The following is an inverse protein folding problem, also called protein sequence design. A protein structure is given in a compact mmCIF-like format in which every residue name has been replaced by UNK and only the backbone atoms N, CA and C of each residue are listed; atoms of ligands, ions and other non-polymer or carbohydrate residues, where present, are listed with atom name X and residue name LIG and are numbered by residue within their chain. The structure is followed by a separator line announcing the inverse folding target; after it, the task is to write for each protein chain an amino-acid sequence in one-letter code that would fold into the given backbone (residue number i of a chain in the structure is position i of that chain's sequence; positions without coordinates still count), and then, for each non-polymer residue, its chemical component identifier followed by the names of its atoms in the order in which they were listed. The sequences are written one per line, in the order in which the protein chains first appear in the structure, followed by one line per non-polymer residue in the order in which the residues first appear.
data_IF_046126999098
#
_entry.id   IF_046126999098
#
_cell.length_a   1.000
_cell.length_b   1.000
_cell.length_c   1.000
_cell.angle_alpha   90.00
_cell.angle_beta   90.00
_cell.angle_gamma   90.00
#
_symmetry.space_group_name_H-M   'P 1'
#
loop_
_entity.id
_entity.type
_entity.pdbx_description
1 polymer ?
#
# COMPACT_ATOMS: atom_id res chain seq x y z
N UNK A 1 26.51 25.55 -4.25
CA UNK A 1 25.34 25.39 -3.30
C UNK A 1 24.49 24.32 -2.83
N UNK A 2 25.47 22.89 -3.76
CA UNK A 2 24.43 21.98 -3.40
C UNK A 2 24.36 21.01 -2.48
N UNK A 3 25.28 21.06 -1.65
CA UNK A 3 25.50 20.27 -0.41
C UNK A 3 24.61 20.36 0.48
N UNK A 4 23.98 21.36 0.99
CA UNK A 4 23.32 21.57 2.17
C UNK A 4 22.03 21.05 2.33
N UNK A 5 21.20 20.19 1.51
CA UNK A 5 19.93 19.74 1.73
C UNK A 5 20.10 18.12 1.97
N UNK A 6 21.25 17.62 1.67
CA UNK A 6 21.37 16.40 1.85
C UNK A 6 21.02 15.64 3.26
N UNK A 7 22.23 17.09 4.23
CA UNK A 7 22.00 16.31 6.01
C UNK A 7 20.98 16.49 6.26
N UNK A 8 20.12 17.27 5.75
CA UNK A 8 18.23 17.67 6.77
C UNK A 8 17.38 16.25 6.68
N UNK A 9 17.51 15.45 5.56
CA UNK A 9 16.30 14.39 5.26
C UNK A 9 16.83 13.49 6.54
N UNK A 10 18.15 13.14 6.90
CA UNK A 10 18.55 12.40 7.55
C UNK A 10 18.34 12.59 9.00
N UNK A 11 18.21 13.42 9.49
CA UNK A 11 17.62 14.19 10.45
C UNK A 11 16.43 13.81 11.40
N UNK A 12 15.58 14.06 10.40
CA UNK A 12 14.00 14.36 10.62
C UNK A 12 13.42 13.11 10.77
N UNK A 13 13.81 11.99 10.69
CA UNK A 13 13.42 10.89 11.24
C UNK A 13 13.25 10.66 12.80
N UNK A 14 13.33 11.68 13.32
CA UNK A 14 13.75 11.31 14.87
C UNK A 14 12.84 12.25 15.67
N UNK A 15 12.01 13.22 15.23
CA UNK A 15 11.13 14.63 16.00
C UNK A 15 10.17 14.08 16.36
N UNK A 16 9.64 14.07 17.49
CA UNK A 16 8.04 13.45 17.30
C UNK A 16 7.15 15.05 17.11
N UNK A 17 5.98 14.39 16.85
CA UNK A 17 4.94 14.78 16.60
C UNK A 17 4.23 16.30 17.49
N UNK A 18 3.97 17.47 16.67
CA UNK A 18 3.25 18.40 17.34
C UNK A 18 1.96 18.76 16.21
N UNK A 19 0.87 17.99 16.03
CA UNK A 19 0.27 18.27 14.83
C UNK A 19 -0.86 19.85 15.54
N UNK A 20 -0.33 20.80 14.64
CA UNK A 20 -1.33 21.90 15.34
C UNK A 20 -2.31 21.73 14.03
N UNK A 21 -3.33 21.13 14.00
CA UNK A 21 -4.28 21.47 12.92
C UNK A 21 -4.98 22.83 12.80
N UNK A 22 -4.60 23.76 12.04
CA UNK A 22 -5.29 24.84 11.71
C UNK A 22 -6.22 24.82 10.70
N UNK A 23 -7.52 24.53 10.84
CA UNK A 23 -8.70 24.42 9.91
C UNK A 23 -9.20 25.84 9.45
N UNK A 24 -8.67 25.93 8.17
CA UNK A 24 -9.33 27.40 7.01
C UNK A 24 -10.40 27.31 7.01
N UNK A 25 -11.50 28.18 7.75
CA UNK A 25 -12.21 28.74 7.50
C UNK A 25 -12.98 29.44 6.03
N UNK A 26 -12.86 28.44 4.69
CA UNK A 26 -13.59 28.66 4.01
C UNK A 26 -15.17 27.71 4.23
N UNK A 27 -16.37 28.66 4.48
CA UNK A 27 -17.68 27.61 4.62
C UNK A 27 -17.84 27.88 3.19
N UNK A 28 -17.72 26.19 2.46
CA UNK A 28 -18.51 25.97 1.66
C UNK A 28 -19.05 24.19 2.28
N UNK A 29 -20.65 24.28 2.01
CA UNK A 29 -21.34 23.32 2.51
C UNK A 29 -20.95 22.26 1.54
N UNK A 30 -21.52 21.08 2.26
CA UNK A 30 -20.93 19.98 0.98
C UNK A 30 -22.11 19.89 0.01
N UNK A 31 -21.09 19.79 -0.88
CA UNK A 31 -22.04 19.50 -2.19
C UNK A 31 -22.72 18.36 -2.28
N UNK A 32 -24.08 18.56 -2.50
CA UNK A 32 -25.11 17.75 -3.12
C UNK A 32 -24.41 16.34 -3.97
N UNK A 33 -24.24 15.44 -3.67
CA UNK A 33 -23.86 13.83 -3.90
C UNK A 33 -24.01 13.85 -5.13
N UNK A 34 -23.89 14.48 -6.15
CA UNK A 34 -24.06 13.91 -8.01
C UNK A 34 -23.21 12.41 -7.65
N UNK A 35 -24.17 11.28 -7.94
CA UNK A 35 -24.01 9.98 -8.15
C UNK A 35 -22.99 10.08 -9.39
N UNK A 36 -21.39 9.91 -9.60
CA UNK A 36 -21.08 9.89 -10.79
C UNK A 36 -19.73 10.11 -10.75
N UNK A 37 -19.17 11.65 -9.74
CA UNK A 37 -17.55 12.06 -10.05
C UNK A 37 -17.06 12.03 -8.55
N UNK A 38 -15.43 12.48 -9.01
CA UNK A 38 -14.80 12.65 -7.66
C UNK A 38 -15.04 13.96 -7.44
N UNK A 39 -14.63 13.96 -5.62
CA UNK A 39 -14.78 15.41 -5.09
C UNK A 39 -13.86 15.55 -4.30
N UNK A 40 -13.21 17.06 -4.07
CA UNK A 40 -13.09 17.05 -2.36
C UNK A 40 -13.95 17.09 -1.27
N UNK A 41 -14.01 16.55 -0.41
CA UNK A 41 -14.53 16.59 1.08
C UNK A 41 -14.26 17.29 2.22
N UNK A 42 -12.87 17.40 2.02
CA UNK A 42 -11.91 18.61 2.96
C UNK A 42 -10.51 18.93 2.28
N UNK A 43 -10.23 19.84 2.87
CA UNK A 43 -8.83 20.59 2.73
C UNK A 43 -8.16 20.83 4.40
N UNK A 44 -6.86 20.23 4.19
CA UNK A 44 -6.03 20.33 5.30
C UNK A 44 -4.72 20.97 5.04
N UNK A 45 -4.44 22.07 6.21
CA UNK A 45 -3.19 22.84 5.63
C UNK A 45 -2.13 22.55 7.20
N UNK A 46 -1.17 21.24 6.68
CA UNK A 46 -0.07 21.22 7.50
C UNK A 46 1.28 22.13 7.20
N UNK A 47 1.17 23.29 8.24
CA UNK A 47 2.17 24.20 8.08
C UNK A 47 3.27 24.33 8.33
N UNK A 48 4.03 22.98 9.38
CA UNK A 48 5.26 22.60 9.79
C UNK A 48 5.91 22.18 8.60
N UNK A 49 5.20 21.20 7.76
CA UNK A 49 5.39 20.88 6.49
C UNK A 49 5.41 21.34 5.12
N UNK A 50 5.10 22.55 5.44
CA UNK A 50 4.72 23.03 3.66
C UNK A 50 3.80 22.67 3.00
N UNK A 51 2.88 21.81 2.99
CA UNK A 51 2.14 21.16 2.37
C UNK A 51 0.53 21.09 2.81
N UNK A 52 -0.40 21.22 1.71
CA UNK A 52 -1.88 21.05 1.29
C UNK A 52 -2.30 19.88 1.37
N UNK A 53 -2.95 19.06 2.23
CA UNK A 53 -3.75 17.62 1.64
C UNK A 53 -5.20 18.17 1.21
N UNK A 54 -5.85 17.21 0.08
CA UNK A 54 -7.17 17.52 -0.39
C UNK A 54 -7.62 16.41 0.20
N UNK A 55 -8.58 16.03 1.02
CA UNK A 55 -9.12 14.30 1.33
C UNK A 55 -10.23 14.56 0.18
N UNK A 56 -10.23 13.30 -0.47
CA UNK A 56 -11.40 13.26 -1.32
C UNK A 56 -11.91 12.05 -1.59
N UNK A 57 -13.43 12.38 -2.48
CA UNK A 57 -13.82 10.82 -2.66
C UNK A 57 -13.82 10.61 -4.16
N UNK A 58 -14.06 8.79 -4.36
CA UNK A 58 -13.98 8.91 -5.71
C UNK A 58 -14.81 7.39 -6.15
N UNK A 59 -15.50 7.51 -7.52
CA UNK A 59 -15.97 6.20 -7.56
C UNK A 59 -15.09 5.16 -8.46
N UNK A 60 -15.36 3.37 -7.62
CA UNK A 60 -14.61 2.68 -7.75
C UNK A 60 -15.68 1.47 -7.27
N UNK A 61 -14.85 0.34 -7.61
CA UNK A 61 -15.32 -0.95 -6.78
C UNK A 61 -15.40 -1.95 -5.66
N UNK A 62 -16.68 -2.42 -4.85
CA UNK A 62 -15.89 -3.05 -4.15
C UNK A 62 -15.20 -4.15 -4.43
N UNK A 63 -14.74 -5.43 -3.55
CA UNK A 63 -14.32 -6.55 -3.49
C UNK A 63 -15.12 -7.25 -3.88
N UNK A 64 -16.31 -7.14 -4.29
CA UNK A 64 -17.32 -8.06 -5.35
C UNK A 64 -17.79 -7.80 -6.60
N UNK A 65 -17.18 -6.63 -6.84
CA UNK A 65 -17.45 -5.77 -8.28
C UNK A 65 -18.38 -4.85 -8.15
N UNK A 66 -19.40 -4.25 -7.31
CA UNK A 66 -19.99 -3.71 -6.88
C UNK A 66 -19.73 -2.07 -7.06
N UNK A 67 -20.83 -1.06 -7.46
CA UNK A 67 -20.10 0.07 -7.43
C UNK A 67 -20.24 0.71 -5.99
N UNK A 68 -18.91 1.42 -5.57
CA UNK A 68 -18.82 2.14 -4.40
C UNK A 68 -17.85 2.99 -4.65
N UNK A 69 -18.30 4.58 -3.60
CA UNK A 69 -17.39 5.26 -3.50
C UNK A 69 -16.22 5.46 -2.62
N UNK A 70 -15.13 5.44 -3.08
CA UNK A 70 -14.00 5.37 -2.20
C UNK A 70 -12.77 6.41 -1.92
N UNK A 71 -12.08 6.53 -0.47
CA UNK A 71 -11.64 8.01 -0.49
C UNK A 71 -10.15 7.82 -0.38
N UNK A 72 -9.54 8.76 -0.46
CA UNK A 72 -7.67 9.07 -0.43
C UNK A 72 -7.86 10.41 0.15
N UNK A 73 -6.08 10.87 -0.51
CA UNK A 73 -5.27 12.17 0.09
C UNK A 73 -4.76 11.96 -1.40
N UNK A 74 -4.73 13.72 -1.74
CA UNK A 74 -4.34 14.27 -2.77
C UNK A 74 -3.09 15.46 -1.93
N UNK A 75 -1.82 15.01 -2.11
CA UNK A 75 -1.05 15.98 -1.63
C UNK A 75 -0.53 16.98 -2.32
N UNK A 76 0.17 18.22 -1.76
CA UNK A 76 0.46 19.18 -2.67
C UNK A 76 1.32 19.91 -1.88
N UNK A 77 2.93 19.99 -2.18
CA UNK A 77 3.90 21.48 -1.46
C UNK A 77 3.58 22.43 -1.87
N UNK A 78 3.78 23.67 -1.10
CA UNK A 78 3.70 24.68 -1.52
C UNK A 78 4.19 25.44 -2.55
N UNK A 79 5.29 24.82 -3.32
CA UNK A 79 5.68 25.17 -4.89
C UNK A 79 5.10 25.25 -5.34
N UNK A 80 4.35 23.33 -5.42
CA UNK A 80 3.04 23.34 -6.60
C UNK A 80 2.25 24.14 -6.60
N UNK A 81 1.52 24.20 -5.10
CA UNK A 81 0.36 25.22 -5.07
C UNK A 81 0.32 26.31 -5.61
N UNK A 82 1.27 27.27 -5.11
CA UNK A 82 1.87 28.86 -6.02
C UNK A 82 2.11 28.69 -7.62
N UNK A 83 2.78 27.60 -7.77
CA UNK A 83 2.99 27.87 -9.24
C UNK A 83 1.47 26.68 -10.26
N UNK A 84 0.64 26.42 -9.58
CA UNK A 84 -0.16 25.18 -10.35
C UNK A 84 0.80 24.33 -11.52
N UNK A 85 1.37 23.56 -10.37
CA UNK A 85 2.28 22.68 -11.56
C UNK A 85 2.90 22.18 -10.95
N UNK A 86 3.36 20.79 -11.27
CA UNK A 86 4.09 19.88 -10.69
C UNK A 86 4.81 19.41 -11.79
N UNK A 87 6.06 18.90 -11.30
CA UNK A 87 7.10 18.15 -12.21
C UNK A 87 6.94 16.57 -12.77
N UNK A 88 5.92 16.33 -11.28
CA UNK A 88 5.64 14.50 -11.54
C UNK A 88 3.96 14.60 -10.89
N UNK A 89 3.56 13.16 -11.10
CA UNK A 89 2.56 12.49 -10.12
C UNK A 89 3.44 11.38 -9.64
N UNK A 90 3.01 10.90 -8.15
CA UNK A 90 3.47 9.82 -7.29
C UNK A 90 1.90 9.41 -7.07
N UNK A 91 1.61 7.87 -7.44
CA UNK A 91 0.73 7.38 -7.15
C UNK A 91 1.00 6.57 -5.73
N UNK A 92 0.52 6.57 -4.53
CA UNK A 92 1.51 5.84 -2.97
C UNK A 92 0.59 5.45 -2.69
N UNK A 93 1.02 4.00 -2.53
CA UNK A 93 0.17 2.71 -1.99
C UNK A 93 0.47 2.72 -0.65
N UNK A 94 -0.20 2.90 0.26
CA UNK A 94 0.57 2.36 1.74
C UNK A 94 0.75 1.34 2.30
N UNK A 95 1.38 1.42 2.91
CA UNK A 95 1.49 0.03 3.69
C UNK A 95 0.22 -0.61 4.73
N UNK A 96 0.14 -1.44 5.19
CA UNK A 96 -0.50 -2.06 6.30
C UNK A 96 -0.72 -1.00 7.73
N UNK A 97 -2.20 -0.43 7.68
CA UNK A 97 -2.95 0.22 8.93
C UNK A 97 -3.88 -0.82 9.56
N UNK A 98 -4.26 -0.73 10.53
CA UNK A 98 -5.43 -1.59 11.26
C UNK A 98 -6.22 -0.56 12.02
N UNK A 99 -5.61 0.66 12.53
CA UNK A 99 -6.43 1.36 13.40
C UNK A 99 -7.14 2.84 12.17
N UNK A 100 -8.15 3.05 12.39
CA UNK A 100 -8.81 4.09 11.16
C UNK A 100 -8.45 5.45 11.28
N UNK A 101 -7.75 6.16 12.42
CA UNK A 101 -7.24 7.03 12.15
C UNK A 101 -5.72 6.81 11.04
N UNK A 102 -5.02 5.75 10.88
CA UNK A 102 -3.66 5.82 10.07
C UNK A 102 -3.95 5.93 8.85
N UNK A 103 -5.42 5.74 8.14
CA UNK A 103 -5.33 5.82 6.51
C UNK A 103 -5.04 7.52 6.35
N UNK A 104 -4.79 7.68 4.95
CA UNK A 104 -4.39 8.74 4.45
C UNK A 104 -5.10 9.65 4.34
N UNK A 105 -6.50 9.69 4.01
CA UNK A 105 -7.54 10.67 4.68
C UNK A 105 -8.16 10.99 6.32
N UNK A 106 -6.86 10.47 6.65
CA UNK A 106 -7.68 10.54 8.62
C UNK A 106 -5.90 11.40 9.13
N UNK A 107 -5.15 11.76 7.96
CA UNK A 107 -3.66 11.91 8.80
C UNK A 107 -2.26 11.25 8.98
N UNK A 108 -2.61 9.84 8.32
CA UNK A 108 -2.00 9.06 7.79
C UNK A 108 -0.82 9.30 6.99
N UNK A 109 -0.07 10.66 7.05
CA UNK A 109 0.45 11.23 5.87
C UNK A 109 2.12 10.88 5.91
N UNK A 110 2.38 10.45 6.82
CA UNK A 110 3.93 9.98 7.07
C UNK A 110 5.00 10.37 6.06
N UNK A 111 4.68 9.77 4.61
CA UNK A 111 5.39 9.49 3.60
C UNK A 111 4.80 10.22 2.41
N UNK A 112 3.94 11.00 2.48
CA UNK A 112 3.56 11.99 1.81
C UNK A 112 4.33 13.53 2.42
N UNK A 113 5.02 13.64 3.54
CA UNK A 113 5.48 15.01 4.01
C UNK A 113 6.84 14.56 3.30
N UNK A 114 7.54 13.65 3.18
CA UNK A 114 8.65 13.29 2.63
C UNK A 114 8.95 14.00 1.08
N UNK A 115 7.25 13.44 0.04
CA UNK A 115 7.17 14.16 -1.13
C UNK A 115 7.15 15.45 -1.71
N UNK A 116 6.19 16.24 -1.03
CA UNK A 116 5.23 17.37 -0.54
C UNK A 116 6.96 18.37 -0.90
N UNK A 117 8.33 18.00 -0.70
CA UNK A 117 9.49 18.80 -0.55
C UNK A 117 9.95 18.64 -2.04
N UNK A 118 9.02 17.95 -3.02
CA UNK A 118 10.32 17.34 -4.54
C UNK A 118 9.58 18.35 -5.63
N UNK A 119 8.73 18.58 -5.70
CA UNK A 119 7.62 19.53 -6.89
C UNK A 119 6.83 18.62 -7.62
N UNK A 120 5.87 17.54 -6.52
CA UNK A 120 5.41 16.35 -6.67
C UNK A 120 3.55 16.60 -6.30
N UNK A 121 3.22 15.76 -6.97
CA UNK A 121 1.49 15.64 -6.56
C UNK A 121 1.34 14.33 -6.20
N UNK A 122 1.03 13.66 -5.01
CA UNK A 122 0.87 12.60 -4.23
C UNK A 122 -0.30 12.45 -4.17
N UNK A 123 -0.86 11.26 -4.56
CA UNK A 123 -2.08 10.78 -4.55
C UNK A 123 -1.99 9.30 -3.68
N UNK A 124 -3.02 9.24 -2.85
CA UNK A 124 -2.45 7.86 -1.64
C UNK A 124 -4.16 7.24 -1.52
N UNK A 125 -4.77 6.54 -2.06
CA UNK A 125 -5.81 5.76 -1.56
C UNK A 125 -5.70 5.15 -0.30
N UNK A 126 -7.31 5.26 0.38
CA UNK A 126 -7.40 4.99 1.71
C UNK A 126 -7.27 3.18 1.47
N UNK A 127 -7.39 2.41 0.91
CA UNK A 127 -8.05 1.49 0.29
C UNK A 127 -9.79 1.11 0.40
N UNK A 128 -10.33 0.03 0.36
CA UNK A 128 -11.40 -0.45 1.00
C UNK A 128 -11.62 -0.81 2.16
N UNK A 129 -12.76 -0.56 2.93
CA UNK A 129 -12.61 -0.69 4.48
C UNK A 129 -11.87 0.24 4.82
N UNK A 130 -11.36 1.20 4.89
CA UNK A 130 -10.84 2.65 5.30
C UNK A 130 -11.82 3.76 5.03
N UNK A 131 -11.26 4.90 5.38
CA UNK A 131 -12.13 6.37 5.37
C UNK A 131 -13.39 6.32 5.02
N UNK A 132 -13.79 6.78 3.92
CA UNK A 132 -15.64 6.76 3.65
C UNK A 132 -16.32 5.14 3.87
N UNK A 133 -15.25 4.02 3.84
CA UNK A 133 -15.82 2.92 4.04
C UNK A 133 -15.41 2.34 5.01
N UNK A 134 -15.28 2.79 6.16
CA UNK A 134 -14.40 2.18 7.67
C UNK A 134 -15.79 1.06 8.50
N UNK A 135 -16.94 1.55 7.69
CA UNK A 135 -18.09 0.52 8.11
C UNK A 135 -17.95 -0.98 7.95
N UNK A 136 -17.05 -1.51 6.80
CA UNK A 136 -16.43 -2.30 5.87
C UNK A 136 -15.57 -3.22 6.61
N UNK A 137 -15.59 -4.22 6.27
CA UNK A 137 -13.92 -5.28 6.10
C UNK A 137 -13.12 -4.72 5.04
N UNK A 138 -11.78 -4.85 6.00
CA UNK A 138 -10.63 -4.56 5.20
C UNK A 138 -10.57 -5.39 3.71
N UNK A 139 -10.15 -5.57 2.65
CA UNK A 139 -10.00 -5.97 1.45
C UNK A 139 -8.49 -6.22 1.68
N UNK A 140 -7.98 -6.96 2.57
CA UNK A 140 -6.65 -6.71 2.62
C UNK A 140 -5.83 -7.62 2.25
N UNK A 141 -4.81 -7.31 1.18
CA UNK A 141 -3.95 -8.37 0.16
C UNK A 141 -4.77 -8.79 -0.76
N UNK A 142 -5.87 -8.32 -1.03
CA UNK A 142 -6.91 -8.75 -2.64
C UNK A 142 -6.09 -7.25 -3.12
N UNK A 143 -5.36 -8.09 -4.31
CA UNK A 143 -4.09 -7.32 -5.31
C UNK A 143 -4.99 -6.27 -6.01
N UNK A 144 -6.27 -7.07 -6.67
CA UNK A 144 -6.92 -6.99 -7.81
C UNK A 144 -8.02 -5.51 -7.24
N UNK A 145 -8.18 -5.55 -6.14
CA UNK A 145 -9.37 -4.76 -5.65
C UNK A 145 -8.45 -3.17 -5.04
N UNK A 146 -7.58 -3.81 -4.56
CA UNK A 146 -6.55 -2.52 -3.83
C UNK A 146 -5.57 -1.98 -5.12
N UNK A 147 -5.52 -2.79 -6.31
CA UNK A 147 -5.13 -1.48 -7.29
C UNK A 147 -5.99 -1.26 -8.23
N UNK A 148 -7.23 -1.85 -8.21
CA UNK A 148 -8.18 -0.88 -8.64
C UNK A 148 -8.60 0.31 -8.18
N UNK A 149 -9.03 0.04 -6.82
CA UNK A 149 -9.07 1.24 -6.11
C UNK A 149 -7.56 2.52 -6.14
N UNK A 150 -6.47 2.28 -6.73
CA UNK A 150 -5.91 2.90 -6.58
C UNK A 150 -5.64 3.28 -8.19
N UNK A 151 -5.63 3.05 -9.10
CA UNK A 151 -6.09 3.71 -10.31
C UNK A 151 -6.80 4.41 -10.70
N UNK A 152 -8.69 4.15 -10.36
CA UNK A 152 -9.54 5.02 -9.85
C UNK A 152 -9.29 6.26 -8.80
N UNK A 153 -8.63 6.02 -7.73
CA UNK A 153 -7.78 7.14 -7.40
C UNK A 153 -6.95 8.10 -7.86
N UNK A 154 -5.96 7.68 -8.81
CA UNK A 154 -5.49 8.74 -10.06
C UNK A 154 -6.42 9.40 -10.42
N UNK A 155 -7.23 8.71 -11.82
CA UNK A 155 -8.35 8.95 -12.13
C UNK A 155 -9.15 10.27 -11.70
N UNK A 156 -9.15 9.63 -10.61
CA UNK A 156 -10.49 11.22 -10.04
C UNK A 156 -9.52 12.28 -9.27
N UNK A 157 -8.52 12.14 -8.82
CA UNK A 157 -7.22 13.29 -8.58
C UNK A 157 -7.15 14.00 -9.36
N UNK A 158 -6.54 13.06 -10.83
CA UNK A 158 -6.74 14.12 -12.08
C UNK A 158 -7.22 15.28 -12.45
N UNK A 159 -8.97 14.54 -12.35
CA UNK A 159 -10.10 15.03 -12.84
C UNK A 159 -9.70 16.30 -11.95
N UNK A 160 -10.01 15.94 -10.52
CA UNK A 160 -9.93 17.46 -9.71
C UNK A 160 -9.22 18.29 -9.96
N UNK A 161 -7.87 18.19 -10.00
CA UNK A 161 -6.75 18.77 -10.04
C UNK A 161 -6.96 19.96 -11.46
N UNK A 162 -7.56 19.23 -12.12
CA UNK A 162 -7.75 19.82 -13.75
C UNK A 162 -8.71 20.84 -13.75
N UNK A 163 -9.79 20.69 -12.74
CA UNK A 163 -10.52 21.70 -12.34
C UNK A 163 -10.43 22.69 -11.15
N UNK A 164 -9.30 22.30 -11.01
CA UNK A 164 -8.85 23.39 -9.71
C UNK A 164 -7.57 24.61 -10.72
N UNK A 165 -7.11 23.77 -12.21
CA UNK A 165 -6.36 24.38 -12.71
C UNK A 165 -4.94 24.41 -12.41
N UNK A 166 -4.64 23.38 -11.93
CA UNK A 166 -3.08 22.68 -12.07
C UNK A 166 -3.03 21.65 -12.83
N UNK A 167 -1.50 21.91 -13.69
CA UNK A 167 -0.85 21.26 -14.50
C UNK A 167 0.01 20.35 -13.63
N UNK A 168 0.69 19.09 -15.07
CA UNK A 168 2.08 18.27 -14.36
C UNK A 168 2.64 18.07 -15.30
N UNK A 169 3.81 17.60 -15.42
CA UNK A 169 5.22 16.89 -16.16
C UNK A 169 4.28 15.35 -16.76
N UNK A 170 5.07 14.68 -17.52
CA UNK A 170 4.36 13.76 -18.14
C UNK A 170 5.10 12.06 -16.97
N UNK A 171 5.93 12.65 -15.81
CA UNK A 171 6.39 11.55 -14.90
C UNK A 171 4.79 10.90 -14.23
N UNK A 172 4.90 10.16 -14.29
CA UNK A 172 3.88 8.95 -12.95
C UNK A 172 4.68 8.09 -12.61
N UNK A 173 5.00 8.52 -11.33
CA UNK A 173 5.30 7.23 -10.20
C UNK A 173 4.71 6.21 -9.93
N UNK A 174 5.07 5.21 -8.81
CA UNK A 174 4.05 4.25 -8.69
C UNK A 174 4.21 3.26 -7.58
N UNK A 175 4.54 4.08 -6.37
CA UNK A 175 5.65 3.43 -5.13
C UNK A 175 4.38 2.50 -3.93
N UNK A 176 5.34 1.56 -3.07
CA UNK A 176 4.64 1.21 -2.00
C UNK A 176 5.43 -0.07 -1.22
N UNK A 177 5.31 -0.33 -0.16
CA UNK A 177 5.61 -1.20 0.96
C UNK A 177 5.25 -1.83 1.13
N UNK A 178 5.52 -3.43 1.34
CA UNK A 178 4.43 -4.31 1.89
C UNK A 178 3.26 -4.64 1.77
N UNK A 179 2.33 -4.45 1.91
CA UNK A 179 1.00 -4.20 1.61
C UNK A 179 1.11 -3.72 0.13
N UNK A 180 1.23 -2.19 0.20
CA UNK A 180 1.80 -1.17 -0.51
C UNK A 180 2.50 -1.64 -1.90
N UNK A 181 3.65 -2.29 -1.12
CA UNK A 181 4.53 -3.03 -2.57
C UNK A 181 3.43 -3.77 -3.02
N UNK A 182 2.48 -4.95 -2.61
CA UNK A 182 1.57 -5.39 -3.37
C UNK A 182 0.53 -4.93 -4.94
N UNK A 183 -0.35 -3.74 -3.80
CA UNK A 183 -0.64 -3.01 -4.66
C UNK A 183 -0.14 -2.35 -5.90
N UNK A 184 1.33 -1.83 -5.66
CA UNK A 184 1.99 -1.34 -6.53
C UNK A 184 1.99 -2.34 -7.41
N UNK A 185 2.70 -3.79 -7.66
CA UNK A 185 2.67 -4.62 -8.58
C UNK A 185 1.10 -4.90 -9.40
N UNK A 186 0.24 -4.42 -8.47
CA UNK A 186 -1.14 -5.00 -9.08
C UNK A 186 -1.37 -4.09 -9.61
N UNK A 187 -1.32 -2.57 -9.32
CA UNK A 187 -0.91 -1.52 -10.49
C UNK A 187 -0.68 -1.68 -11.59
N UNK A 188 0.67 -2.10 -11.38
CA UNK A 188 1.09 -2.27 -12.65
C UNK A 188 0.69 -3.39 -13.68
N UNK A 189 0.26 -4.88 -13.25
CA UNK A 189 -0.49 -5.53 -14.04
C UNK A 189 -1.60 -4.90 -14.38
N UNK A 190 -2.70 -4.25 -13.22
CA UNK A 190 -3.71 -3.92 -13.60
C UNK A 190 -3.65 -2.56 -15.08
N UNK A 191 -2.45 -2.06 -15.31
CA UNK A 191 -2.36 -1.27 -16.13
C UNK A 191 -2.13 -1.68 -17.47
N UNK A 192 -1.29 -2.82 -17.20
CA UNK A 192 -0.62 -3.82 -18.39
C UNK A 192 -2.28 -4.40 -19.13
N UNK A 193 -2.98 -4.99 -18.13
CA UNK A 193 -4.21 -5.66 -18.78
C UNK A 193 -5.65 -4.40 -19.54
N UNK A 194 -5.37 -3.49 -18.64
CA UNK A 194 -6.64 -2.70 -19.04
C UNK A 194 -6.64 -1.16 -19.34
N UNK A 195 -5.47 -0.46 -18.80
CA UNK A 195 -5.27 0.99 -18.98
C UNK A 195 -4.13 1.90 -19.80
N UNK A 196 -3.92 1.22 -21.47
CA UNK A 196 -3.07 1.72 -22.38
C UNK A 196 -2.96 2.87 -22.02
N UNK A 197 -3.51 3.78 -22.07
CA UNK A 197 -3.22 5.29 -22.09
C UNK A 197 -2.83 5.75 -20.67
N UNK A 198 -2.49 5.12 -19.64
CA UNK A 198 -1.48 5.60 -18.65
C UNK A 198 -0.02 4.75 -18.54
N UNK A 199 0.72 5.53 -18.73
CA UNK A 199 2.21 5.57 -18.99
C UNK A 199 3.04 5.31 -17.33
N UNK A 200 2.95 4.54 -16.51
CA UNK A 200 4.05 4.90 -15.50
C UNK A 200 5.17 4.40 -15.87
N UNK A 201 5.85 5.64 -15.32
CA UNK A 201 7.29 6.22 -15.64
C UNK A 201 8.31 5.63 -14.86
N UNK A 202 8.15 4.70 -13.70
CA UNK A 202 8.68 3.91 -12.62
C UNK A 202 7.93 3.43 -11.79
N UNK A 203 8.16 2.36 -11.33
CA UNK A 203 7.11 1.58 -10.09
C UNK A 203 8.51 1.25 -8.91
N UNK A 204 8.23 1.60 -8.09
CA UNK A 204 8.84 1.40 -6.16
C UNK A 204 7.87 -0.01 -5.83
N UNK A 205 8.42 -0.94 -5.61
CA UNK A 205 7.95 -2.04 -5.03
C UNK A 205 8.57 -3.01 -3.97
N UNK A 206 8.27 -2.59 -2.49
CA UNK A 206 9.18 -2.75 -1.69
C UNK A 206 8.55 -3.94 -0.70
N UNK A 207 9.08 -5.17 -0.88
CA UNK A 207 8.70 -6.59 0.31
C UNK A 207 7.11 -6.53 0.54
N UNK A 208 6.78 -6.47 -1.18
CA UNK A 208 5.01 -6.83 -1.12
C UNK A 208 4.53 -8.59 -1.33
N UNK A 209 3.83 -8.98 -0.74
CA UNK A 209 3.49 -10.55 -1.00
C UNK A 209 2.52 -10.30 -2.54
N UNK A 210 3.82 -11.12 -3.47
CA UNK A 210 3.49 -10.89 -4.98
C UNK A 210 3.12 -12.63 -4.84
N UNK A 211 3.39 -13.45 -4.42
CA UNK A 211 2.84 -14.79 -4.19
C UNK A 211 2.87 -15.44 -2.86
N UNK A 212 1.75 -14.96 -2.65
CA UNK A 212 0.76 -15.45 -0.97
C UNK A 212 1.00 -17.07 -1.70
N UNK A 213 0.40 -17.79 -2.21
CA UNK A 213 0.90 -19.24 -1.98
C UNK A 213 2.17 -19.49 -1.56
N UNK A 214 3.33 -19.07 -2.02
CA UNK A 214 4.95 -19.11 -1.62
C UNK A 214 5.08 -18.82 0.04
N UNK A 215 4.24 -17.48 0.29
CA UNK A 215 4.07 -17.01 1.97
C UNK A 215 3.66 -17.97 2.52
N UNK A 216 2.25 -18.40 2.68
CA UNK A 216 1.69 -19.30 3.28
C UNK A 216 2.43 -20.26 3.67
N UNK A 217 3.00 -21.49 2.40
CA UNK A 217 3.87 -22.01 2.65
C UNK A 217 4.74 -22.20 3.49
N UNK A 218 6.01 -21.02 3.41
CA UNK A 218 6.92 -20.54 4.02
C UNK A 218 6.55 -20.64 5.98
N UNK A 219 5.26 -20.01 6.33
CA UNK A 219 4.71 -20.30 7.14
C UNK A 219 4.36 -21.04 8.06
N UNK A 220 3.94 -22.07 7.15
CA UNK A 220 3.63 -23.45 7.71
C UNK A 220 4.79 -24.34 7.82
N UNK A 221 5.86 -24.13 6.78
CA UNK A 221 7.04 -25.12 6.76
C UNK A 221 8.21 -24.74 8.03
N UNK A 222 8.34 -23.11 8.48
CA UNK A 222 9.09 -22.46 9.20
C UNK A 222 8.53 -22.10 10.83
N UNK A 223 6.82 -22.15 10.65
CA UNK A 223 6.03 -22.19 11.93
C UNK A 223 6.20 -20.84 12.36
N UNK A 224 6.93 -19.75 11.66
CA UNK A 224 7.02 -18.73 12.32
C UNK A 224 6.46 -17.24 11.34
N UNK A 225 5.44 -16.56 11.83
CA UNK A 225 5.19 -15.37 11.18
C UNK A 225 5.32 -14.22 11.61
N UNK A 226 5.89 -13.12 11.05
CA UNK A 226 6.80 -11.98 11.57
C UNK A 226 5.57 -11.15 12.44
N UNK A 227 4.53 -10.75 11.73
CA UNK A 227 3.68 -10.08 12.03
C UNK A 227 2.01 -10.85 12.12
N UNK A 228 1.67 -11.52 13.16
CA UNK A 228 0.30 -12.52 13.33
C UNK A 228 -0.94 -11.83 12.56
N UNK A 229 -1.31 -10.52 13.07
CA UNK A 229 -2.09 -9.86 12.48
C UNK A 229 -2.30 -9.82 10.84
N UNK A 230 -1.53 -9.74 10.25
CA UNK A 230 -1.11 -9.43 9.00
C UNK A 230 -1.62 -11.10 8.09
N UNK A 231 -1.00 -12.26 9.12
CA UNK A 231 -1.81 -13.18 8.40
C UNK A 231 -3.24 -13.74 8.65
N UNK A 232 -3.75 -13.27 9.90
CA UNK A 232 -4.84 -13.26 10.75
C UNK A 232 -5.69 -12.84 9.21
N UNK A 233 -5.79 -11.57 9.12
CA UNK A 233 -6.11 -10.29 7.65
C UNK A 233 -5.94 -11.17 6.66
N UNK A 234 -5.01 -11.56 6.04
CA UNK A 234 -5.22 -12.36 5.27
C UNK A 234 -6.46 -13.42 4.82
N UNK A 235 -6.23 -14.26 5.58
CA UNK A 235 -7.11 -15.43 5.92
C UNK A 235 -8.67 -15.05 5.82
N UNK A 236 -9.16 -13.79 6.65
CA UNK A 236 -10.10 -13.56 6.86
C UNK A 236 -10.82 -12.38 5.46
N UNK A 237 -9.78 -11.95 4.84
CA UNK A 237 -9.89 -10.94 3.78
C UNK A 237 -10.37 -12.41 2.37
N UNK A 238 -9.85 -13.15 1.99
CA UNK A 238 -9.62 -13.86 1.53
C UNK A 238 -10.80 -15.40 1.48
N UNK A 239 -11.35 -15.32 2.74
CA UNK A 239 -12.50 -16.22 3.28
C UNK A 239 -14.22 -15.16 2.77
N UNK A 240 -14.06 -13.81 3.09
CA UNK A 240 -14.87 -13.14 2.98
C UNK A 240 -15.07 -12.99 1.47
N UNK A 241 -14.10 -12.41 0.85
CA UNK A 241 -14.17 -11.57 -0.56
C UNK A 241 -14.25 -13.03 -1.34
N UNK A 242 -13.32 -14.19 -1.17
CA UNK A 242 -13.17 -14.88 -2.10
C UNK A 242 -14.51 -16.24 -1.95
N UNK A 243 -15.63 -15.29 -0.86
CA UNK A 243 -16.91 -16.13 -0.80
C UNK A 243 -16.20 -17.60 -0.24
N UNK A 244 -15.57 -17.98 0.24
CA UNK A 244 -15.05 -19.83 1.02
C UNK A 244 -15.44 -20.14 1.43
N UNK A 245 -16.49 -19.69 2.37
CA UNK A 245 -17.67 -19.84 3.33
C UNK A 245 -17.18 -20.72 4.30
N UNK A 246 -16.04 -20.49 4.70
CA UNK A 246 -15.45 -21.41 5.89
C UNK A 246 -15.68 -20.70 7.18
N UNK A 247 -16.25 -21.48 8.02
CA UNK A 247 -16.23 -21.38 9.61
C UNK A 247 -14.87 -20.76 10.59
N UNK A 248 -14.76 -19.59 11.56
CA UNK A 248 -13.55 -19.10 12.10
C UNK A 248 -13.12 -20.11 12.91
N UNK A 249 -13.83 -20.99 13.61
CA UNK A 249 -13.27 -22.15 14.36
C UNK A 249 -12.89 -22.85 13.65
N UNK A 250 -12.75 -23.13 12.20
CA UNK A 250 -11.83 -24.05 11.55
C UNK A 250 -10.39 -23.48 11.12
N UNK A 251 -10.44 -21.79 11.14
CA UNK A 251 -9.25 -21.42 10.74
C UNK A 251 -8.51 -21.05 11.71
N UNK A 252 -8.90 -20.63 13.32
CA UNK A 252 -8.80 -19.95 13.97
C UNK A 252 -8.38 -20.53 15.32
N UNK A 253 -7.69 -20.45 16.74
CA UNK A 253 -7.70 -21.31 18.14
C UNK A 253 -8.06 -19.99 18.86
N UNK A 254 -8.52 -19.93 19.84
CA UNK A 254 -8.78 -19.13 21.04
C UNK A 254 -6.95 -18.97 22.01
N UNK A 255 -7.38 -17.48 22.29
CA UNK A 255 -8.28 -16.33 22.43
C UNK A 255 -8.64 -15.73 21.44
N UNK A 256 -7.59 -15.71 20.20
CA UNK A 256 -7.91 -15.16 18.87
C UNK A 256 -9.20 -15.18 18.36
N UNK A 257 -10.12 -16.47 18.50
CA UNK A 257 -11.30 -16.97 17.66
C UNK A 257 -12.35 -15.97 18.62
N UNK A 258 -12.45 -15.96 19.59
CA UNK A 258 -13.48 -15.01 20.80
C UNK A 258 -13.05 -13.37 20.15
N UNK A 259 -11.66 -13.17 19.85
CA UNK A 259 -11.80 -11.69 19.74
C UNK A 259 -11.32 -10.82 18.15
N UNK A 260 -11.59 -11.48 17.22
CA UNK A 260 -11.83 -10.96 15.47
C UNK A 260 -11.85 -9.96 15.92
N UNK A 261 -13.76 -9.85 16.09
CA UNK A 261 -14.39 -8.48 16.00
C UNK A 261 -13.93 -7.34 16.61
N UNK A 262 -13.44 -7.70 17.89
CA UNK A 262 -12.85 -6.33 18.57
C UNK A 262 -11.16 -6.23 17.95
N UNK A 263 -10.54 -7.21 17.84
CA UNK A 263 -8.87 -6.76 17.73
C UNK A 263 -8.59 -7.03 16.17
N UNK A 264 -9.41 -7.15 15.45
CA UNK A 264 -9.22 -6.96 13.58
C UNK A 264 -10.46 -6.07 13.42
N UNK A 265 -11.21 -6.77 12.95
CA UNK A 265 -12.46 -5.60 12.64
C UNK A 265 -12.83 -3.87 13.30
N UNK A 266 -13.27 -3.86 14.65
CA UNK A 266 -13.13 -2.86 15.26
C UNK A 266 -12.48 -1.82 14.97
N UNK A 267 -11.26 -1.73 14.23
CA UNK A 267 -10.10 -0.60 13.53
C UNK A 267 -9.97 0.53 14.78
N UNK A 268 -9.79 -0.05 16.26
CA UNK A 268 -9.30 0.61 17.21
C UNK A 268 -8.04 0.53 17.53
N UNK A 269 -7.58 -0.82 17.13
CA UNK A 269 -6.13 -1.33 17.77
C UNK A 269 -5.14 -0.89 16.48
N UNK A 270 -3.60 -0.36 17.19
CA UNK A 270 -2.40 -0.73 15.95
C UNK A 270 -2.36 -1.83 15.57
N UNK A 271 -1.36 -2.24 15.02
CA UNK A 271 -0.63 -3.55 14.55
C UNK A 271 0.37 -4.37 15.73
N UNK A 272 0.87 -3.27 15.71
CA UNK A 272 1.53 -3.79 17.04
C UNK A 272 0.83 -4.19 18.36
N UNK A 273 -0.27 -3.48 18.76
CA UNK A 273 -1.48 -3.91 20.09
C UNK A 273 -1.90 -5.10 19.52
N UNK A 274 -2.48 -5.34 18.09
CA UNK A 274 -3.06 -6.24 17.64
C UNK A 274 -1.97 -7.54 18.05
N UNK A 275 -0.76 -7.60 17.20
CA UNK A 275 0.57 -8.48 17.49
C UNK A 275 0.55 -8.88 18.91
N UNK A 276 0.41 -7.91 19.80
CA UNK A 276 0.68 -8.11 21.08
C UNK A 276 -0.37 -8.96 22.02
N UNK A 277 -1.61 -8.58 21.60
CA UNK A 277 -2.97 -9.48 22.00
C UNK A 277 -2.70 -11.19 21.18
N UNK A 278 -2.45 -11.43 20.28
CA UNK A 278 -1.86 -12.33 19.21
C UNK A 278 -1.41 -13.41 20.49
N UNK A 279 -0.09 -12.45 20.60
CA UNK A 279 0.78 -12.55 21.71
C UNK A 279 2.21 -13.95 21.20
N UNK A 280 1.95 -14.44 20.23
CA UNK A 280 2.63 -15.18 19.56
C UNK A 280 3.22 -15.27 17.67
N UNK A 281 4.59 -15.18 17.63
CA UNK A 281 4.76 -15.23 15.87
C UNK A 281 4.39 -16.88 15.27
N UNK A 282 4.31 -18.04 16.51
CA UNK A 282 4.15 -19.40 15.86
C UNK A 282 2.69 -19.31 15.50
N UNK A 283 2.68 -19.77 13.95
CA UNK A 283 1.66 -19.77 13.28
C UNK A 283 0.68 -20.78 13.80
N UNK A 284 0.63 -22.06 13.53
CA UNK A 284 0.39 -22.84 14.49
C UNK A 284 -0.29 -22.58 16.16
N UNK A 285 0.09 -21.39 16.76
CA UNK A 285 -0.48 -21.12 17.85
C UNK A 285 -1.95 -20.49 17.91
N UNK A 286 -1.96 -19.74 17.12
CA UNK A 286 -3.42 -19.03 16.27
C UNK A 286 -4.24 -19.54 15.13
N UNK A 287 -3.48 -20.87 14.76
CA UNK A 287 -4.41 -21.23 13.61
C UNK A 287 -4.66 -22.44 14.01
N UNK A 288 -5.76 -23.03 13.47
CA UNK A 288 -6.29 -24.58 13.64
C UNK A 288 -5.12 -25.71 13.17
N UNK A 289 -4.33 -26.98 13.37
CA UNK A 289 -3.46 -27.74 13.00
C UNK A 289 -4.04 -28.43 11.55
N UNK A 290 -5.35 -28.26 11.21
CA UNK A 290 -5.62 -28.37 9.53
C UNK A 290 -5.31 -27.45 9.13
N UNK A 291 -5.28 -25.59 9.41
CA UNK A 291 -5.03 -24.61 8.55
C UNK A 291 -2.93 -24.58 8.57
N UNK A 292 -2.70 -25.42 9.28
CA UNK A 292 -0.80 -25.43 9.89
C UNK A 292 -0.33 -26.92 8.71
N UNK A 293 -1.55 -27.43 8.39
CA UNK A 293 -0.54 -28.79 7.43
C UNK A 293 -1.36 -27.79 5.70
N UNK A 294 -0.44 -27.77 5.26
CA UNK A 294 -0.92 -27.85 3.71
C UNK A 294 -1.21 -28.90 2.84
N UNK A 295 -1.23 -29.62 3.18
CA UNK A 295 -1.86 -31.05 2.97
C UNK A 295 -3.54 -31.19 2.68
N UNK A 296 -4.04 -30.47 3.77
CA UNK A 296 -5.03 -30.72 4.17
C UNK A 296 -6.02 -29.87 3.15
N UNK A 297 -7.53 -30.32 3.11
CA UNK A 297 -8.72 -30.06 2.52
C UNK A 297 -9.00 -28.21 2.59
N UNK A 298 -9.12 -27.70 3.83
CA UNK A 298 -8.96 -26.48 4.54
C UNK A 298 -7.81 -25.53 3.47
N UNK A 299 -6.77 -25.70 3.48
CA UNK A 299 -5.50 -25.00 3.77
C UNK A 299 -5.52 -25.34 2.06
N UNK A 300 -5.78 -26.07 0.85
CA UNK A 300 -5.95 -26.80 -0.58
C UNK A 300 -6.93 -25.15 -0.87
N UNK A 301 -7.93 -25.41 -0.04
CA UNK A 301 -9.26 -24.16 -0.45
C UNK A 301 -8.76 -23.06 -0.46
N UNK A 302 -7.64 -22.54 0.81
CA UNK A 302 -7.16 -21.14 0.62
C UNK A 302 -5.86 -21.34 -0.25
N UNK A 303 -4.99 -21.91 -0.49
CA UNK A 303 -4.06 -22.19 -1.67
C UNK A 303 -4.65 -21.95 -2.69
N UNK A 304 -6.08 -22.58 -3.23
CA UNK A 304 -6.73 -22.09 -4.59
C UNK A 304 -7.12 -20.81 -4.76
N UNK A 305 -7.71 -20.06 -3.83
CA UNK A 305 -7.80 -18.70 -3.54
C UNK A 305 -6.84 -17.73 -3.66
N UNK A 306 -5.62 -17.86 -2.56
CA UNK A 306 -4.23 -17.14 -3.12
C UNK A 306 -3.95 -17.17 -4.37
N UNK A 307 -4.11 -18.56 -5.27
CA UNK A 307 -3.41 -18.51 -6.45
C UNK A 307 -4.22 -17.58 -7.61
N UNK A 308 -5.34 -17.52 -7.59
CA UNK A 308 -6.21 -16.84 -8.08
C UNK A 308 -5.95 -15.33 -8.19
N UNK A 309 -5.23 -14.63 -7.59
CA UNK A 309 -4.64 -13.85 -7.24
C UNK A 309 -3.73 -12.72 -7.14
N UNK A 310 -2.67 -14.11 -7.22
CA UNK A 310 -0.87 -14.18 -7.68
C UNK A 310 -0.53 -13.56 -8.46
N UNK A 311 0.39 -12.53 -8.24
CA UNK A 311 1.07 -11.50 -9.08
C UNK A 311 1.88 -12.35 -9.71
N UNK A 312 2.72 -13.41 -9.89
CA UNK A 312 3.83 -13.77 -10.29
C UNK A 312 3.43 -14.91 -11.53
N UNK A 313 1.78 -14.49 -11.61
CA UNK A 313 1.68 -15.83 -12.84
C UNK A 313 0.00 -14.80 -13.86
N UNK A 314 -0.32 -15.35 -14.55
CA UNK A 314 -1.50 -15.28 -15.39
C UNK A 314 -2.22 -13.83 -15.88
N UNK A 315 -1.20 -13.12 -16.53
CA UNK A 315 -0.58 -11.76 -17.02
C UNK A 315 0.29 -11.44 -17.79
N UNK A 316 0.68 -10.62 -18.75
CA UNK A 316 1.88 -10.33 -19.62
C UNK A 316 2.17 -8.81 -19.35
N UNK A 317 3.03 -8.78 -18.84
CA UNK A 317 3.84 -7.10 -19.11
C UNK A 317 3.76 -6.58 -19.84
N UNK A 318 3.58 -5.37 -20.51
CA UNK A 318 4.12 -4.64 -21.79
C UNK A 318 5.69 -4.44 -22.32
N UNK A 319 6.39 -4.89 -21.26
CA UNK A 319 7.93 -5.39 -21.70
C UNK A 319 8.59 -4.17 -21.38
N UNK A 320 8.16 -2.42 -20.95
CA UNK A 320 8.31 -1.29 -20.91
C UNK A 320 8.58 -1.03 -19.40
N UNK A 321 8.34 -1.89 -19.16
CA UNK A 321 8.41 -1.36 -17.40
C UNK A 321 9.66 -1.19 -16.96
N UNK A 322 9.17 -0.12 -16.21
CA UNK A 322 10.89 0.43 -15.27
C UNK A 322 10.30 0.07 -13.69
N UNK A 323 11.23 -0.78 -12.97
CA UNK A 323 10.74 -1.03 -11.51
C UNK A 323 11.87 -1.43 -10.70
N UNK A 324 11.93 -0.96 -9.22
CA UNK A 324 12.82 -1.25 -8.43
C UNK A 324 12.20 -2.12 -7.25
N UNK A 325 12.73 -3.33 -7.46
CA UNK A 325 11.99 -4.71 -6.64
C UNK A 325 13.38 -4.64 -5.43
N UNK A 326 12.57 -4.44 -4.54
CA UNK A 326 13.22 -4.30 -2.83
C UNK A 326 12.85 -5.45 -1.73
N UNK A 327 13.88 -6.08 -1.45
CA UNK A 327 13.43 -6.81 -0.08
C UNK A 327 14.79 -7.22 0.84
N UNK A 328 14.30 -7.69 1.86
CA UNK A 328 15.23 -7.97 3.10
C UNK A 328 15.72 -9.37 3.35
N UNK A 329 16.43 -10.29 3.39
CA UNK A 329 16.70 -11.75 3.01
C UNK A 329 16.84 -12.01 4.72
N UNK A 330 16.39 -11.11 5.61
CA UNK A 330 15.82 -11.38 7.15
C UNK A 330 14.36 -11.39 7.18
N UNK A 331 13.43 -11.15 6.46
CA UNK A 331 12.14 -10.38 6.47
C UNK A 331 11.19 -11.49 6.51
N UNK A 332 10.82 -11.67 7.89
CA UNK A 332 9.92 -13.03 8.18
C UNK A 332 8.17 -12.53 8.31
N UNK A 333 8.02 -11.35 7.83
CA UNK A 333 6.50 -11.10 7.52
C UNK A 333 6.20 -11.43 6.58
N UNK A 334 7.00 -11.23 5.13
CA UNK A 334 6.69 -10.84 3.35
C UNK A 334 8.17 -11.65 3.23
N UNK A 335 8.69 -13.02 3.23
CA UNK A 335 9.57 -13.91 2.63
C UNK A 335 10.49 -13.53 1.31
N UNK A 336 11.15 -12.94 1.39
CA UNK A 336 12.10 -12.86 -0.25
C UNK A 336 11.55 -13.71 -1.28
N UNK A 337 11.02 -14.86 -0.99
CA UNK A 337 10.96 -15.40 -2.43
C UNK A 337 9.83 -15.02 -3.13
N UNK A 338 9.16 -13.87 -2.30
CA UNK A 338 7.72 -13.36 -3.41
C UNK A 338 8.33 -12.17 -4.34
N UNK A 339 9.48 -11.84 -3.89
CA UNK A 339 10.52 -10.31 -4.50
C UNK A 339 11.25 -11.38 -5.96
N UNK A 340 11.71 -12.72 -5.36
CA UNK A 340 12.51 -13.42 -6.11
C UNK A 340 11.39 -14.11 -7.70
N UNK A 341 10.51 -14.75 -7.05
CA UNK A 341 9.35 -15.13 -8.02
C UNK A 341 9.01 -14.12 -8.83
N UNK A 342 8.65 -12.52 -8.33
CA UNK A 342 8.18 -11.85 -9.22
C UNK A 342 9.50 -11.15 -9.97
N UNK A 343 10.57 -11.30 -9.80
CA UNK A 343 11.39 -10.95 -10.51
C UNK A 343 11.60 -12.01 -12.02
N UNK A 344 11.61 -13.14 -11.74
CA UNK A 344 11.61 -14.18 -12.27
C UNK A 344 10.38 -13.87 -13.22
N UNK A 345 9.24 -14.03 -12.89
CA UNK A 345 7.87 -14.19 -13.20
C UNK A 345 7.84 -12.81 -14.64
N UNK A 346 8.62 -11.34 -14.21
CA UNK A 346 9.03 -10.51 -15.46
C UNK A 346 9.76 -10.67 -16.48
N UNK A 347 10.99 -11.24 -16.14
CA UNK A 347 12.02 -11.46 -17.05
C UNK A 347 11.52 -13.24 -17.93
N UNK A 348 11.00 -14.19 -17.51
CA UNK A 348 10.17 -14.81 -18.13
C UNK A 348 9.22 -14.14 -19.01
N UNK A 349 8.68 -13.00 -18.49
CA UNK A 349 7.56 -12.83 -19.56
C UNK A 349 7.65 -11.38 -20.82
N UNK A 350 9.16 -11.05 -20.69
CA UNK A 350 10.08 -10.10 -21.63
C UNK A 350 10.16 -8.91 -21.10
N UNK A 351 10.32 -8.67 -19.87
CA UNK A 351 10.49 -7.32 -19.43
C UNK A 351 12.26 -7.39 -19.10
N UNK A 352 12.96 -6.20 -19.86
CA UNK A 352 14.61 -6.35 -19.94
C UNK A 352 15.08 -6.40 -18.78
N UNK A 353 16.05 -6.96 -18.42
CA UNK A 353 16.66 -7.21 -17.05
C UNK A 353 17.21 -5.68 -17.02
N UNK A 354 17.83 -5.01 -17.54
CA UNK A 354 18.08 -4.02 -17.24
C UNK A 354 17.13 -2.46 -16.79
N UNK A 355 15.88 -2.90 -16.78
CA UNK A 355 14.76 -2.22 -16.49
C UNK A 355 14.32 -2.56 -15.20
N UNK A 356 15.10 -3.23 -14.66
CA UNK A 356 14.60 -4.42 -13.44
C UNK A 356 15.49 -3.55 -12.23
N UNK A 357 15.77 -3.20 -11.42
CA UNK A 357 16.61 -2.71 -10.41
C UNK A 357 16.12 -3.56 -8.73
N UNK A 358 16.81 -4.78 -9.45
CA UNK A 358 16.42 -5.56 -8.42
C UNK A 358 17.96 -5.32 -7.05
N UNK A 359 17.03 -5.36 -5.71
CA UNK A 359 17.97 -5.23 -4.28
C UNK A 359 17.34 -5.95 -3.42
N UNK A 360 17.89 -7.26 -3.27
CA UNK A 360 17.57 -8.08 -2.13
C UNK A 360 18.89 -8.12 -1.20
N UNK A 361 18.62 -7.11 -0.24
CA UNK A 361 19.41 -6.96 0.73
C UNK A 361 19.31 -7.66 2.42
N UNK A 362 20.82 -7.68 3.00
CA UNK A 362 20.87 -8.57 4.16
C UNK A 362 20.74 -7.44 5.56
N UNK A 363 19.17 -7.03 5.87
CA UNK A 363 18.51 -5.94 7.00
C UNK A 363 17.95 -6.99 7.94
N UNK A 364 19.17 -7.09 9.28
CA UNK A 364 18.10 -7.73 10.21
C UNK A 364 17.26 -6.30 11.05
N UNK A 365 16.97 -7.12 11.96
CA UNK A 365 15.79 -6.81 12.78
C UNK A 365 16.74 -5.45 13.61
N UNK A 366 16.21 -4.68 14.74
CA UNK A 366 17.20 -3.78 15.30
C UNK A 366 16.38 -3.14 16.37
N UNK A 367 16.94 -3.45 17.65
CA UNK A 367 16.36 -3.42 18.91
C UNK A 367 15.10 -4.09 18.77
N UNK A 368 14.00 -3.65 18.87
CA UNK A 368 12.57 -3.90 18.81
C UNK A 368 11.97 -3.73 17.27
N UNK A 369 12.32 -2.99 16.88
CA UNK A 369 11.92 -2.58 15.07
C UNK A 369 12.24 -4.47 14.43
N UNK A 370 11.59 -5.00 13.94
CA UNK A 370 11.54 -6.29 12.65
C UNK A 370 11.87 -5.74 11.86
N UNK A 371 13.03 -7.23 11.56
CA UNK A 371 13.62 -6.72 9.99
C UNK A 371 12.73 -5.99 8.85
N UNK A 372 11.53 -6.51 8.49
CA UNK A 372 10.35 -6.19 8.19
C UNK A 372 10.54 -4.23 7.80
N UNK A 373 9.91 -3.68 8.68
CA UNK A 373 10.20 -2.70 9.03
C UNK A 373 11.67 -1.61 9.05
N UNK A 374 12.47 -2.47 9.33
CA UNK A 374 13.79 -2.06 9.61
C UNK A 374 14.33 -1.34 7.78
N UNK A 375 14.18 -2.71 7.19
CA UNK A 375 13.97 -2.42 5.71
C UNK A 375 13.57 -1.10 5.08
N UNK A 376 11.94 -1.34 5.36
CA UNK A 376 11.09 -0.35 4.57
C UNK A 376 11.85 0.95 4.61
N UNK A 377 12.43 1.58 6.08
CA UNK A 377 13.33 3.18 6.03
C UNK A 377 14.31 2.94 5.13
N UNK A 378 15.55 1.77 4.88
CA UNK A 378 15.70 1.82 3.67
C UNK A 378 15.72 1.78 2.52
N UNK A 379 14.22 1.08 1.89
CA UNK A 379 13.37 0.90 0.73
C UNK A 379 13.12 2.89 0.42
N UNK A 380 12.53 3.61 1.49
CA UNK A 380 11.81 4.99 1.03
C UNK A 380 13.47 5.87 0.81
N UNK A 381 14.13 5.48 1.34
CA UNK A 381 15.47 6.50 1.33
C UNK A 381 15.58 6.18 0.07
N UNK A 382 16.06 4.64 -0.56
CA UNK A 382 16.66 4.24 -2.49
C UNK A 382 15.51 4.56 -3.18
N UNK A 383 14.29 4.34 -2.60
CA UNK A 383 13.32 5.31 -4.15
C UNK A 383 12.98 6.35 -3.72
N UNK A 384 13.31 7.07 -2.88
CA UNK A 384 13.24 8.96 -2.83
C UNK A 384 14.31 9.25 -3.64
N UNK A 385 15.68 8.38 -3.22
CA UNK A 385 16.81 9.27 -4.42
C UNK A 385 16.88 8.54 -5.66
N UNK A 386 16.29 7.47 -5.93
CA UNK A 386 15.98 6.97 -7.80
C UNK A 386 14.99 8.04 -8.35
N UNK A 387 13.89 8.02 -7.81
CA UNK A 387 12.81 8.98 -7.88
C UNK A 387 13.33 10.66 -8.15
N UNK A 388 14.31 11.20 -7.75
CA UNK A 388 14.76 12.41 -7.50
C UNK A 388 15.76 12.40 -8.41
N UNK A 389 16.58 11.52 -9.26
CA UNK A 389 17.37 11.55 -10.01
C UNK A 389 16.56 11.19 -11.63
N UNK A 390 15.88 10.23 -11.40
CA UNK A 390 15.07 10.43 -12.65
C UNK A 390 14.07 12.18 -13.10
N UNK A 391 13.80 12.79 -11.47
CA UNK A 391 13.10 13.53 -12.39
C UNK A 391 14.27 14.71 -12.70
N UNK A 392 15.54 14.73 -12.16
CA UNK A 392 16.54 15.83 -12.67
C UNK A 392 17.10 15.50 -13.87
N UNK A 393 16.78 14.26 -14.14
CA UNK A 393 17.54 13.82 -15.93
C UNK A 393 16.07 14.24 -17.10
N UNK A 394 15.05 14.51 -16.44
CA UNK A 394 14.09 15.40 -17.02
C UNK A 394 13.98 16.28 -17.26
N UNK A 395 14.44 16.88 -16.66
CA UNK A 395 15.13 18.65 -16.87
C UNK A 395 15.73 18.78 -17.40
#
# INVERSE_FOLDING_TARGET
MRKKYFFHIAALLIVGMMVSCAKDEDGQQPAEMTVGGAYITDTVRYESDHMTAYNFVYPSKDPYGEAVMLSGTITIGDNVKAARYAKAMLLYNHFTVYRADQCPSKGGLLEQRFTAALDLITISPDYYGFGVTEGKHQAYCISQNNAQGSVDALLGAQKILREKGYTWGDLLFNAGYSQGGQTTMGVVRLVAERYPDIHITYSFAGAGSYDIPATYVQFVDTTIAGMPSTVVSVLLAYNEFKQLGIAREEIFTEPLLSHIDDWIYSKRYTREEIDAKIGSLYFAQYTTPTMADTGSTLSKRFMAAFDGDNLCKGWTPRGDEHLMLFHSTKDITVPSVNTENMYNFLIENGVPADNIDLRIMDIGASGTTPAHEKAAETFVVQALLKLSAIMNEAD
#
